data_IF_315369184281
#
_entry.id   IF_315369184281
#
_cell.length_a   1.000
_cell.length_b   1.000
_cell.length_c   1.000
_cell.angle_alpha   90.00
_cell.angle_beta   90.00
_cell.angle_gamma   90.00
#
_symmetry.space_group_name_H-M   'P 1'
#
loop_
_entity.id
_entity.type
_entity.pdbx_description
1 polymer ?
#
# COMPACT_ATOMS: atom_id res chain seq x y z
N UNK A 1 14.24 -18.69 10.45
CA UNK A 1 13.87 -16.81 11.52
C UNK A 1 12.29 -17.37 11.62
N UNK A 2 11.51 -16.78 12.66
CA UNK A 2 10.83 -16.49 12.90
C UNK A 2 10.00 -15.47 12.09
N UNK A 3 9.10 -15.33 10.76
CA UNK A 3 8.92 -14.28 9.75
C UNK A 3 8.56 -13.27 10.63
N UNK A 4 9.59 -12.20 10.56
CA UNK A 4 9.39 -10.79 10.75
C UNK A 4 8.83 -10.44 9.83
N UNK A 5 7.36 -10.28 10.33
CA UNK A 5 6.28 -9.71 8.79
C UNK A 5 5.31 -8.75 10.02
N UNK A 6 5.61 -7.44 9.62
CA UNK A 6 4.85 -6.31 9.48
C UNK A 6 3.73 -6.02 8.69
N UNK A 7 2.79 -5.44 9.08
CA UNK A 7 1.55 -5.53 8.17
C UNK A 7 0.77 -4.26 8.51
N UNK A 8 0.52 -3.10 7.97
CA UNK A 8 -0.36 -2.06 8.49
C UNK A 8 -1.10 -1.84 6.94
N UNK A 9 -2.49 -1.06 7.62
CA UNK A 9 -3.66 -1.24 6.59
C UNK A 9 -4.37 0.39 6.69
N UNK A 10 -4.61 0.95 5.62
CA UNK A 10 -4.42 1.87 5.19
C UNK A 10 -6.03 2.14 4.61
N UNK A 11 -6.37 3.57 4.95
CA UNK A 11 -7.88 3.56 4.24
C UNK A 11 -7.71 4.86 3.87
N UNK A 12 -8.28 4.99 2.12
CA UNK A 12 -8.00 5.93 1.71
C UNK A 12 -9.84 6.78 1.79
N UNK A 13 -9.43 7.96 1.98
CA UNK A 13 -10.83 8.78 2.12
C UNK A 13 -10.83 9.91 0.97
N UNK A 14 -11.93 10.51 0.56
CA UNK A 14 -12.00 11.82 -0.13
C UNK A 14 -10.98 13.12 0.37
N UNK A 15 -11.07 12.91 1.77
CA UNK A 15 -9.86 13.86 2.56
C UNK A 15 -8.38 13.18 3.17
N UNK A 16 -7.94 12.28 2.42
CA UNK A 16 -6.71 11.55 2.33
C UNK A 16 -6.47 10.12 3.54
N UNK A 17 -5.26 9.97 3.32
CA UNK A 17 -4.82 8.59 3.94
C UNK A 17 -4.94 8.38 5.54
N UNK A 18 -5.93 7.25 6.01
CA UNK A 18 -5.76 7.18 7.10
C UNK A 18 -5.10 5.51 7.54
N UNK A 19 -4.47 5.66 8.43
CA UNK A 19 -3.95 4.38 8.67
C UNK A 19 -5.07 3.89 9.86
N UNK A 20 -4.98 2.39 9.53
CA UNK A 20 -5.96 1.48 10.16
C UNK A 20 -5.17 0.15 11.26
N UNK A 21 -5.45 -0.55 11.14
CA UNK A 21 -4.68 -1.52 11.87
C UNK A 21 -3.28 -2.49 11.89
N UNK A 22 -2.73 -2.45 12.97
CA UNK A 22 -1.21 -2.89 12.49
C UNK A 22 -0.46 -4.06 13.45
N UNK A 23 -0.16 -4.81 12.49
CA UNK A 23 0.02 -6.31 12.90
C UNK A 23 1.60 -6.42 13.26
N UNK A 24 2.26 -7.05 14.16
CA UNK A 24 3.80 -7.40 14.01
C UNK A 24 3.95 -8.97 14.38
N UNK A 25 4.55 -9.73 13.55
CA UNK A 25 4.37 -10.89 13.90
C UNK A 25 2.66 -12.03 14.03
N UNK A 26 1.80 -11.69 13.48
CA UNK A 26 0.43 -12.15 13.04
C UNK A 26 0.18 -11.80 14.09
N UNK A 27 0.45 -10.74 15.46
CA UNK A 27 -0.46 -10.73 16.33
C UNK A 27 -0.95 -9.13 16.00
N UNK A 28 -2.05 -8.17 16.45
CA UNK A 28 -2.64 -7.24 16.52
C UNK A 28 -1.77 -6.26 17.53
N UNK A 29 -1.35 -5.14 16.98
CA UNK A 29 -0.40 -4.37 17.75
C UNK A 29 -1.28 -3.43 18.83
N UNK A 30 -2.65 -2.94 18.53
CA UNK A 30 -3.52 -2.24 19.17
C UNK A 30 -4.32 -2.39 19.18
N UNK A 31 -5.20 -1.98 19.75
CA UNK A 31 -7.12 -1.82 19.94
C UNK A 31 -7.64 -2.08 18.09
N UNK A 32 -8.34 -3.04 18.19
CA UNK A 32 -9.03 -2.93 16.41
C UNK A 32 -9.37 -1.64 15.88
N UNK A 33 -9.18 -0.95 15.15
CA UNK A 33 -9.27 0.17 14.38
C UNK A 33 -10.31 -0.71 13.03
N UNK A 34 -11.49 0.17 13.32
CA UNK A 34 -12.66 0.02 11.89
C UNK A 34 -12.42 0.80 10.87
N UNK A 35 -12.97 0.05 9.91
CA UNK A 35 -12.51 1.03 8.62
C UNK A 35 -13.42 2.56 8.65
N UNK A 36 -13.24 3.53 8.44
CA UNK A 36 -13.98 4.68 8.50
C UNK A 36 -15.29 4.33 7.06
N UNK A 37 -16.16 5.03 7.59
CA UNK A 37 -17.03 4.36 7.05
C UNK A 37 -17.31 5.22 5.21
N UNK A 38 -16.91 6.36 5.31
CA UNK A 38 -16.21 7.16 4.21
C UNK A 38 -15.21 6.50 3.06
N UNK A 39 -14.58 5.66 3.87
CA UNK A 39 -13.45 4.83 2.56
C UNK A 39 -13.23 4.40 1.41
N UNK A 40 -12.72 5.08 0.58
CA UNK A 40 -13.03 4.45 -0.65
C UNK A 40 -12.44 3.30 -1.21
N UNK A 41 -11.16 2.95 -0.34
CA UNK A 41 -10.10 2.25 -0.54
C UNK A 41 -9.82 1.65 0.43
N UNK A 42 -8.99 0.23 0.88
CA UNK A 42 -8.21 -0.14 2.06
C UNK A 42 -7.16 -0.81 1.33
N UNK A 43 -5.47 -0.59 1.80
CA UNK A 43 -4.39 -1.11 1.50
C UNK A 43 -4.12 -1.66 2.26
N UNK A 44 -3.00 -3.05 2.14
CA UNK A 44 -2.49 -3.48 3.20
C UNK A 44 -0.41 -3.30 2.37
N UNK A 45 -0.17 -2.45 3.69
CA UNK A 45 0.93 -2.42 3.32
C UNK A 45 1.77 -3.83 4.10
N UNK A 46 2.39 -4.59 3.72
CA UNK A 46 3.35 -5.87 4.15
C UNK A 46 4.96 -5.78 3.82
N UNK A 47 5.67 -5.82 5.01
CA UNK A 47 7.26 -5.88 5.26
C UNK A 47 7.28 -7.13 5.81
N UNK A 48 8.38 -7.53 4.97
CA UNK A 48 9.15 -8.72 5.48
C UNK A 48 10.69 -8.72 5.47
N UNK A 49 11.41 -8.86 6.79
CA UNK A 49 12.69 -9.02 6.79
C UNK A 49 13.27 -9.77 5.72
N UNK A 50 13.94 -9.16 4.83
CA UNK A 50 14.94 -10.51 4.25
C UNK A 50 16.07 -10.51 4.66
N UNK A 51 16.77 -12.14 4.09
CA UNK A 51 18.56 -11.94 4.85
C UNK A 51 18.70 -10.76 4.43
N UNK A 52 19.55 -10.47 5.83
CA UNK A 52 20.49 -9.71 5.90
C UNK A 52 21.01 -8.68 5.02
N UNK A 53 21.89 -9.06 3.86
CA UNK A 53 21.66 -8.39 2.49
C UNK A 53 21.12 -7.53 1.64
N UNK A 54 19.60 -7.47 1.37
CA UNK A 54 18.90 -7.29 0.84
C UNK A 54 17.64 -6.09 1.24
N UNK A 55 18.05 -5.87 2.16
CA UNK A 55 16.81 -4.77 2.94
C UNK A 55 15.28 -5.25 3.05
N UNK A 56 14.33 -4.46 3.64
CA UNK A 56 13.05 -4.87 4.27
C UNK A 56 11.93 -5.39 2.46
N UNK A 57 11.43 -6.61 2.13
CA UNK A 57 10.58 -6.39 1.10
C UNK A 57 9.56 -6.13 1.45
N UNK A 58 8.80 -4.74 0.65
CA UNK A 58 7.66 -4.17 1.03
C UNK A 58 6.89 -3.97 -0.14
N UNK A 59 5.60 -5.21 0.27
CA UNK A 59 4.43 -5.41 -0.62
C UNK A 59 3.45 -4.51 -0.11
N UNK A 60 2.00 -4.36 -1.24
CA UNK A 60 1.45 -3.57 -0.77
C UNK A 60 0.10 -3.79 -1.96
N UNK A 61 -0.86 -4.28 -1.33
CA UNK A 61 -2.34 -5.03 -1.92
C UNK A 61 -3.06 -4.11 -1.69
N UNK A 62 -4.16 -3.78 -2.58
CA UNK A 62 -5.31 -3.02 -2.29
C UNK A 62 -6.70 -4.38 -1.99
N UNK A 63 -7.00 -4.58 -1.20
CA UNK A 63 -7.76 -5.13 -0.26
C UNK A 63 -9.22 -5.09 -0.04
N UNK A 64 -9.41 -4.11 -0.52
CA UNK A 64 -10.97 -3.53 -0.73
C UNK A 64 -11.37 -1.81 -1.41
N UNK A 65 -12.54 -1.79 -2.02
CA UNK A 65 -12.30 -0.65 -3.24
C UNK A 65 -14.33 -0.55 -2.79
N UNK A 66 -14.75 0.12 -2.63
CA UNK A 66 -16.02 0.77 -2.62
C UNK A 66 -16.31 0.63 -4.05
N UNK A 67 -18.03 0.26 -4.70
CA UNK A 67 -18.36 -0.10 -5.51
C UNK A 67 -19.56 1.11 -6.18
N UNK A 68 -19.17 1.86 -5.46
CA UNK A 68 -20.32 3.47 -4.96
C UNK A 68 -19.10 4.45 -5.62
N UNK A 69 -18.07 4.46 -5.75
CA UNK A 69 -16.78 5.16 -6.13
C UNK A 69 -17.08 5.21 -6.99
N UNK A 70 -16.65 6.01 -8.76
CA UNK A 70 -16.18 5.59 -9.80
C UNK A 70 -14.73 5.70 -9.65
N UNK A 71 -14.11 4.43 -10.77
CA UNK A 71 -12.61 4.67 -10.95
C UNK A 71 -11.72 5.30 -11.32
N UNK A 72 -12.52 6.83 -12.31
CA UNK A 72 -12.20 7.83 -12.15
C UNK A 72 -12.02 8.76 -11.04
N UNK A 73 -12.99 8.63 -9.96
CA UNK A 73 -13.01 9.75 -8.84
C UNK A 73 -11.77 9.09 -8.14
N UNK A 74 -11.37 7.60 -8.01
CA UNK A 74 -10.45 7.19 -7.06
C UNK A 74 -9.65 7.49 -7.66
N UNK A 75 -9.11 7.43 -9.03
CA UNK A 75 -7.79 7.41 -9.36
C UNK A 75 -7.23 9.52 -9.65
N UNK A 76 -8.29 10.83 -9.55
CA UNK A 76 -8.27 11.76 -8.67
C UNK A 76 -7.95 11.45 -7.51
N UNK A 77 -8.17 10.23 -6.44
CA UNK A 77 -7.81 10.80 -5.40
C UNK A 77 -6.55 10.16 -4.88
N UNK A 78 -5.82 9.24 -5.61
CA UNK A 78 -4.78 8.70 -6.00
C UNK A 78 -3.47 9.70 -6.30
N UNK A 79 -4.06 10.69 -7.49
CA UNK A 79 -2.91 11.51 -7.96
C UNK A 79 -2.71 13.17 -6.69
N UNK A 80 -4.27 13.33 -6.14
CA UNK A 80 -4.15 14.33 -4.51
C UNK A 80 -3.81 13.60 -3.91
N UNK A 81 -3.59 12.39 -3.06
CA UNK A 81 -3.41 11.70 -2.33
C UNK A 81 -2.46 10.75 -2.81
N UNK A 82 -0.98 10.98 -2.80
CA UNK A 82 -0.07 9.67 -3.85
C UNK A 82 0.26 8.88 -2.46
N UNK A 83 0.22 7.81 -2.57
CA UNK A 83 0.47 6.51 -1.80
C UNK A 83 1.78 6.62 -0.81
N UNK A 84 3.02 8.03 -1.51
CA UNK A 84 4.07 8.44 -1.33
C UNK A 84 4.09 9.24 0.29
N UNK A 85 2.78 9.43 0.64
CA UNK A 85 2.81 9.65 2.07
C UNK A 85 3.04 8.64 3.57
N UNK A 86 3.59 7.25 2.70
CA UNK A 86 4.06 6.18 3.03
C UNK A 86 4.96 5.85 2.37
N UNK A 87 6.65 5.57 2.81
CA UNK A 87 7.85 5.70 2.28
C UNK A 87 7.52 4.47 0.77
N UNK A 88 7.30 4.79 0.14
CA UNK A 88 7.69 3.44 -1.23
C UNK A 88 9.15 3.59 -1.54
N UNK A 89 9.99 2.49 -1.55
CA UNK A 89 11.01 2.06 -2.31
C UNK A 89 9.89 1.34 -3.74
N UNK A 90 9.42 2.21 -5.05
CA UNK A 90 9.57 1.62 -5.76
C UNK A 90 10.39 0.44 -6.09
N UNK A 91 10.64 -0.68 -6.14
CA UNK A 91 10.43 -1.42 -6.66
C UNK A 91 10.36 -1.62 -8.45
N UNK A 92 10.44 -0.46 -9.25
CA UNK A 92 10.22 -0.65 -10.91
C UNK A 92 10.87 -1.30 -11.36
N UNK A 93 10.19 -2.77 -11.94
CA UNK A 93 10.93 -3.46 -12.25
C UNK A 93 11.61 -2.58 -13.55
N UNK A 94 12.82 -2.79 -13.96
CA UNK A 94 13.20 -2.08 -15.05
C UNK A 94 12.90 -2.79 -16.12
N UNK A 95 11.56 -2.18 -16.86
CA UNK A 95 11.29 -2.31 -18.53
C UNK A 95 12.63 -1.93 -19.01
N UNK A 96 13.70 -2.49 -20.13
CA UNK A 96 14.50 -2.31 -20.95
C UNK A 96 13.73 -1.40 -21.98
N UNK A 97 14.01 0.02 -22.16
CA UNK A 97 13.73 0.58 -22.83
C UNK A 97 14.08 0.23 -24.28
N UNK A 98 12.65 -0.17 -25.05
CA UNK A 98 13.00 -1.32 -26.14
C UNK A 98 13.47 0.27 -26.55
N UNK A 99 14.55 -0.07 -27.82
CA UNK A 99 15.66 0.67 -28.52
C UNK A 99 14.10 1.07 -29.55
N UNK A 100 13.59 2.15 -29.64
CA UNK A 100 13.29 3.13 -31.13
C UNK A 100 14.52 3.22 -32.26
N UNK A 101 14.09 2.27 -33.23
CA UNK A 101 15.11 2.52 -34.31
C UNK A 101 14.47 3.57 -35.14
N UNK A 102 14.98 4.64 -35.34
CA UNK A 102 14.20 5.43 -36.35
C UNK A 102 14.86 5.35 -37.68
N UNK A 103 14.26 4.77 -38.23
CA UNK A 103 13.88 4.31 -39.31
C UNK A 103 12.87 4.42 -40.38
#
# INVERSE_FOLDING_TARGET
MPDQQFKQEFHLTEDGWISGNTWLRRALEQPLIKRPIDAVQTWIRTENASLEATGPVIDTACVWSSQDFPPAAIAALHLRFPPGGLSWTEKIPATPLGTFSLG
#
